data_IF_300564010687
#
_entry.id   IF_300564010687
#
_cell.length_a   1.000
_cell.length_b   1.000
_cell.length_c   1.000
_cell.angle_alpha   90.00
_cell.angle_beta   90.00
_cell.angle_gamma   90.00
#
_symmetry.space_group_name_H-M   'P 1'
#
loop_
_entity.id
_entity.type
_entity.pdbx_description
1 polymer ?
#
# COMPACT_ATOMS: atom_id res chain seq x y z
N UNK A 1 27.26 -26.98 1.39
CA UNK A 1 27.14 -25.46 0.64
C UNK A 1 27.56 -24.24 1.41
N UNK A 2 28.54 -23.20 0.21
CA UNK A 2 28.81 -22.54 1.03
C UNK A 2 27.87 -21.00 0.81
N UNK A 3 28.32 -19.97 1.47
CA UNK A 3 27.57 -18.43 1.53
C UNK A 3 27.89 -18.35 0.36
N UNK A 4 26.93 -18.26 -0.63
CA UNK A 4 25.84 -17.11 -1.80
C UNK A 4 27.37 -15.47 -2.31
N UNK A 5 27.26 -14.83 -1.06
CA UNK A 5 28.26 -13.81 -1.24
C UNK A 5 29.65 -14.22 -0.50
N UNK A 6 29.96 -15.70 0.42
CA UNK A 6 31.28 -15.64 0.34
C UNK A 6 31.48 -17.05 0.27
N UNK A 7 32.02 -17.13 -0.40
CA UNK A 7 32.11 -18.47 -1.28
C UNK A 7 33.22 -19.71 -0.38
N UNK A 8 33.73 -18.99 0.75
CA UNK A 8 34.77 -19.80 1.58
C UNK A 8 34.53 -19.91 2.81
N UNK A 9 33.16 -18.95 3.18
CA UNK A 9 32.22 -19.61 4.47
C UNK A 9 30.93 -20.41 3.94
N UNK A 10 30.54 -21.44 5.15
CA UNK A 10 30.04 -22.37 5.47
C UNK A 10 28.61 -21.88 5.21
N UNK A 11 27.46 -22.28 4.90
CA UNK A 11 26.19 -21.34 4.92
C UNK A 11 25.22 -21.60 6.29
N UNK A 12 24.62 -20.84 6.66
CA UNK A 12 24.42 -21.62 8.33
C UNK A 12 22.43 -21.31 7.75
N UNK A 13 21.75 -20.32 7.04
CA UNK A 13 20.36 -20.07 6.58
C UNK A 13 20.22 -20.42 5.38
N UNK A 14 19.38 -20.02 4.86
CA UNK A 14 18.70 -19.53 3.24
C UNK A 14 17.60 -18.91 3.25
N UNK A 15 17.81 -17.61 2.65
CA UNK A 15 17.37 -16.71 2.63
C UNK A 15 15.97 -17.02 1.90
N UNK A 16 14.78 -16.26 2.54
CA UNK A 16 13.70 -16.62 2.63
C UNK A 16 12.81 -15.93 0.94
N UNK A 17 13.09 -14.84 0.78
CA UNK A 17 12.82 -14.53 -0.50
C UNK A 17 13.60 -14.75 -1.67
N UNK A 18 14.66 -15.28 -2.24
CA UNK A 18 15.37 -15.35 -2.72
C UNK A 18 16.01 -17.09 -2.89
N UNK A 19 16.11 -17.87 -1.89
CA UNK A 19 16.49 -19.15 -1.70
C UNK A 19 18.12 -19.22 -1.68
N UNK A 20 18.34 -18.30 -1.64
CA UNK A 20 20.06 -18.78 -1.42
C UNK A 20 20.61 -19.01 -0.02
N UNK A 21 21.52 -19.52 -0.05
CA UNK A 21 22.05 -19.82 1.19
C UNK A 21 23.28 -18.99 1.49
N UNK A 22 23.53 -18.52 2.91
CA UNK A 22 23.90 -17.04 3.58
C UNK A 22 24.37 -17.63 5.14
N UNK A 23 25.72 -17.09 5.11
CA UNK A 23 26.25 -17.19 6.32
C UNK A 23 26.15 -16.45 7.49
N UNK A 24 26.32 -16.30 8.59
CA UNK A 24 25.75 -15.74 9.98
C UNK A 24 25.87 -14.34 9.56
N UNK A 25 26.90 -13.94 8.74
CA UNK A 25 27.34 -12.59 8.76
C UNK A 25 26.49 -11.76 7.63
N UNK A 26 26.05 -12.18 6.99
CA UNK A 26 25.08 -12.19 5.63
C UNK A 26 23.51 -12.32 6.06
N UNK A 27 23.37 -12.68 6.99
CA UNK A 27 21.97 -12.83 7.55
C UNK A 27 21.74 -12.01 8.64
N UNK A 28 20.24 -11.18 8.11
CA UNK A 28 19.95 -9.97 9.02
C UNK A 28 18.25 -10.75 9.12
N UNK A 29 18.03 -10.65 10.56
CA UNK A 29 17.03 -11.54 11.06
C UNK A 29 15.89 -10.36 11.44
N UNK A 30 14.68 -11.12 11.10
CA UNK A 30 13.16 -9.96 11.12
C UNK A 30 12.66 -9.74 12.16
N UNK A 31 11.68 -9.19 12.30
CA UNK A 31 11.19 -9.02 13.18
C UNK A 31 9.80 -10.30 13.43
N UNK A 32 9.76 -10.83 12.59
CA UNK A 32 8.84 -11.71 11.98
C UNK A 32 9.81 -13.21 12.26
N UNK A 33 10.36 -13.65 12.82
CA UNK A 33 11.85 -14.43 12.30
C UNK A 33 12.45 -14.88 11.17
N UNK A 34 12.08 -14.37 10.14
CA UNK A 34 12.25 -14.26 8.68
C UNK A 34 14.32 -13.86 8.69
N UNK A 35 14.90 -14.68 7.78
CA UNK A 35 16.37 -14.37 7.55
C UNK A 35 16.35 -13.96 6.17
N UNK A 36 16.96 -12.48 5.66
CA UNK A 36 17.46 -12.24 4.52
C UNK A 36 18.72 -11.67 4.04
N UNK A 37 18.84 -11.72 2.71
CA UNK A 37 19.71 -11.40 2.43
C UNK A 37 20.30 -10.24 2.40
N UNK A 38 21.73 -9.74 2.35
CA UNK A 38 21.34 -7.91 2.34
C UNK A 38 20.71 -7.59 0.95
N UNK A 39 21.10 -8.41 -0.10
CA UNK A 39 20.63 -7.90 -1.00
C UNK A 39 18.71 -7.52 -1.52
N UNK A 40 18.24 -8.50 -0.68
CA UNK A 40 16.60 -8.84 -0.55
C UNK A 40 16.15 -7.47 0.57
N UNK A 41 16.87 -7.90 1.96
CA UNK A 41 16.43 -6.47 2.72
C UNK A 41 16.68 -5.12 1.51
N UNK A 42 17.62 -4.59 1.16
CA UNK A 42 17.73 -3.68 0.88
C UNK A 42 16.32 -3.02 -0.22
N UNK A 43 16.03 -4.63 -1.49
CA UNK A 43 15.23 -4.69 -2.12
C UNK A 43 13.69 -4.25 -1.16
N UNK A 44 13.41 -4.72 0.03
CA UNK A 44 12.65 -4.52 0.77
C UNK A 44 12.21 -3.07 1.13
N UNK A 45 13.55 -2.06 1.33
CA UNK A 45 13.38 -1.26 2.12
C UNK A 45 13.20 0.08 1.13
N UNK A 46 13.90 -0.23 -0.25
CA UNK A 46 12.93 0.29 -1.59
C UNK A 46 11.69 -0.04 -1.50
N UNK A 47 11.22 -0.70 -1.59
CA UNK A 47 9.31 -1.23 -2.01
C UNK A 47 8.31 -0.21 -0.52
N UNK A 48 9.15 -0.25 0.77
CA UNK A 48 8.79 0.06 2.01
C UNK A 48 8.77 1.69 1.47
N UNK A 49 9.69 2.46 1.42
CA UNK A 49 9.96 3.92 1.19
C UNK A 49 8.94 4.17 -0.08
N UNK A 50 9.20 3.25 -1.52
CA UNK A 50 8.32 3.86 -2.41
C UNK A 50 6.69 3.71 -2.32
N UNK A 51 6.14 2.34 -1.42
CA UNK A 51 5.05 2.45 -0.89
C UNK A 51 4.69 3.50 0.04
N UNK A 52 5.44 4.15 0.69
CA UNK A 52 4.91 5.15 1.43
C UNK A 52 4.80 6.93 0.59
N UNK A 53 5.73 6.67 -0.54
CA UNK A 53 5.65 8.03 -1.48
C UNK A 53 4.56 7.56 -2.21
N UNK A 54 4.07 6.78 -2.60
CA UNK A 54 2.82 6.42 -3.34
C UNK A 54 1.63 6.64 -2.27
N UNK A 55 1.65 6.65 -1.44
CA UNK A 55 0.36 6.72 -0.36
C UNK A 55 0.06 8.12 0.59
N UNK A 56 1.36 8.75 0.53
CA UNK A 56 1.09 10.33 0.40
C UNK A 56 0.68 11.16 -0.80
N UNK A 57 1.39 11.11 -1.61
CA UNK A 57 0.63 11.43 -3.50
C UNK A 57 -0.76 11.16 -3.27
N UNK A 58 -1.39 9.79 -2.94
CA UNK A 58 -2.98 9.90 -2.81
C UNK A 58 -3.51 10.29 -2.21
N UNK A 59 -2.90 10.59 -0.36
CA UNK A 59 -3.78 11.20 0.21
C UNK A 59 -3.40 12.81 -0.14
N UNK A 60 -2.72 13.43 -0.97
CA UNK A 60 -2.66 14.87 -1.49
C UNK A 60 -3.95 15.08 -2.59
N UNK A 61 -3.37 13.99 -3.34
CA UNK A 61 -4.92 14.20 -4.71
C UNK A 61 -6.19 14.37 -3.99
N UNK A 62 -6.37 12.61 -3.27
CA UNK A 62 -7.86 12.98 -2.49
C UNK A 62 -8.14 14.10 -1.75
N UNK A 63 -7.16 14.74 -0.93
CA UNK A 63 -7.76 15.88 -0.20
C UNK A 63 -8.31 16.86 -1.44
N UNK A 64 -6.93 17.35 -2.36
CA UNK A 64 -7.33 18.20 -3.54
C UNK A 64 -8.90 17.80 -4.07
N UNK A 65 -9.65 16.69 -4.37
CA UNK A 65 -10.42 16.21 -5.11
C UNK A 65 -11.70 16.48 -4.07
N UNK A 66 -11.06 16.39 -3.44
CA UNK A 66 -12.40 16.27 -2.07
C UNK A 66 -12.83 17.63 -1.49
N UNK A 67 -11.76 18.94 -1.50
CA UNK A 67 -12.34 20.28 -1.09
C UNK A 67 -12.61 20.65 -2.86
N UNK A 68 -11.95 20.53 -3.49
CA UNK A 68 -12.64 20.86 -5.18
C UNK A 68 -14.10 20.56 -5.43
N UNK A 69 -14.63 19.46 -5.12
CA UNK A 69 -15.68 18.73 -5.10
C UNK A 69 -16.72 19.61 -3.94
N UNK A 70 -16.35 19.42 -2.68
CA UNK A 70 -17.13 20.67 -1.60
C UNK A 70 -17.44 21.40 -2.34
N UNK A 71 -16.80 22.29 -2.52
CA UNK A 71 -16.10 23.49 -3.29
C UNK A 71 -17.74 23.70 -4.18
N UNK A 72 -17.72 23.11 -4.85
CA UNK A 72 -18.79 23.04 -6.00
C UNK A 72 -20.30 22.92 -5.55
N UNK A 73 -20.49 21.52 -4.56
CA UNK A 73 -21.43 21.78 -4.19
C UNK A 73 -21.87 22.59 -3.11
N UNK A 74 -21.60 23.36 -2.10
CA UNK A 74 -21.59 24.46 -1.87
C UNK A 74 -21.44 26.14 -2.47
N UNK A 75 -21.25 25.79 -3.24
CA UNK A 75 -21.48 27.08 -4.51
C UNK A 75 -23.21 26.89 -5.00
N UNK A 76 -23.40 25.48 -5.55
CA UNK A 76 -24.36 25.30 -6.04
C UNK A 76 -25.49 25.35 -5.02
N UNK A 77 -25.73 24.44 -3.72
CA UNK A 77 -26.77 24.77 -2.90
C UNK A 77 -26.59 25.84 -1.87
N UNK A 78 -25.89 26.27 -2.08
CA UNK A 78 -25.51 27.39 -0.93
C UNK A 78 -25.36 26.87 0.79
N UNK A 79 -26.22 27.36 1.94
CA UNK A 79 -25.95 27.33 3.04
C UNK A 79 -26.35 26.12 3.52
N UNK A 80 -27.35 25.45 2.47
CA UNK A 80 -28.27 23.99 2.52
C UNK A 80 -27.23 22.97 2.09
N UNK A 81 -26.20 23.53 1.16
CA UNK A 81 -25.20 22.50 0.94
C UNK A 81 -23.98 22.68 1.39
N UNK A 82 -23.85 22.94 2.85
CA UNK A 82 -22.84 22.48 3.24
C UNK A 82 -22.17 21.27 4.21
N UNK A 83 -23.71 21.06 4.83
CA UNK A 83 -23.53 19.65 4.99
C UNK A 83 -22.81 18.70 4.33
N UNK A 84 -23.92 18.99 3.34
CA UNK A 84 -23.81 17.32 1.86
C UNK A 84 -22.46 17.85 1.18
N UNK A 85 -21.90 18.98 0.88
CA UNK A 85 -20.37 19.10 0.28
C UNK A 85 -19.59 18.92 1.21
N UNK A 86 -19.48 19.02 2.60
CA UNK A 86 -18.82 18.23 3.07
C UNK A 86 -18.50 16.77 3.62
N UNK A 87 -19.64 15.60 3.79
CA UNK A 87 -20.00 14.84 3.45
C UNK A 87 -19.23 13.75 2.17
N UNK A 88 -20.02 14.67 1.07
CA UNK A 88 -19.47 14.12 -0.01
C UNK A 88 -17.99 14.36 -0.17
N UNK A 89 -17.52 15.51 0.03
CA UNK A 89 -16.43 15.71 -0.48
C UNK A 89 -15.18 15.11 0.53
N UNK A 90 -15.99 14.75 1.72
CA UNK A 90 -15.04 13.80 2.48
C UNK A 90 -14.93 12.23 2.07
N UNK A 91 -15.85 11.81 1.73
CA UNK A 91 -15.93 10.31 0.63
C UNK A 91 -15.01 10.28 -0.42
N UNK A 92 -14.99 11.28 -1.50
CA UNK A 92 -13.86 12.02 -2.21
C UNK A 92 -12.61 11.59 -2.19
N UNK A 93 -12.41 13.08 -0.60
CA UNK A 93 -11.02 12.87 -0.43
C UNK A 93 -10.40 11.55 -0.23
N UNK A 94 -11.33 10.39 0.88
CA UNK A 94 -11.17 9.01 1.12
C UNK A 94 -10.74 8.08 -0.29
N UNK A 95 -11.42 8.52 -0.97
CA UNK A 95 -11.49 7.46 -1.96
C UNK A 95 -10.30 6.99 -2.68
N UNK A 96 -9.31 7.95 -3.07
CA UNK A 96 -7.89 7.22 -3.85
C UNK A 96 -7.10 6.53 -2.67
N UNK A 97 -7.43 7.15 -1.82
CA UNK A 97 -6.37 6.06 -0.69
C UNK A 97 -7.10 4.97 -0.48
N UNK A 98 -8.40 4.37 -0.28
CA UNK A 98 -9.30 3.31 0.10
C UNK A 98 -9.16 2.23 -1.05
N UNK A 99 -9.21 2.99 -2.71
CA UNK A 99 -8.73 2.11 -3.56
C UNK A 99 -7.40 1.72 -3.43
N UNK A 100 -6.36 2.32 -3.10
CA UNK A 100 -5.15 1.55 -3.11
C UNK A 100 -4.65 0.57 -2.03
N UNK A 101 -5.54 1.04 -0.76
CA UNK A 101 -5.31 -0.05 -0.19
C UNK A 101 -6.27 -1.10 0.09
N UNK A 102 -7.32 -1.12 -0.95
CA UNK A 102 -7.92 -2.76 -0.78
C UNK A 102 -7.73 -3.38 -2.28
N UNK A 103 -6.03 -3.19 -2.12
CA UNK A 103 -5.06 -4.01 -2.75
C UNK A 103 -5.86 -5.00 -4.62
N UNK A 104 -4.84 -5.95 -4.98
CA UNK A 104 -5.36 -6.18 -6.08
C UNK A 104 -6.70 -7.00 -5.80
N UNK A 105 -7.80 -7.42 -6.88
CA UNK A 105 -9.12 -8.03 -5.98
C UNK A 105 -9.27 -8.85 -5.54
N UNK A 106 -9.83 -9.28 -4.91
CA UNK A 106 -10.54 -10.76 -4.26
C UNK A 106 -10.11 -11.66 -5.28
N UNK A 107 -9.49 -12.50 -5.33
CA UNK A 107 -9.50 -13.25 -7.12
C UNK A 107 -10.47 -14.80 -6.67
N UNK A 108 -11.88 -14.59 -6.97
CA UNK A 108 -12.43 -15.76 -7.48
C UNK A 108 -12.92 -16.20 -8.69
N UNK A 109 -12.28 -14.75 -10.04
CA UNK A 109 -12.34 -14.98 -11.11
C UNK A 109 -11.15 -14.69 -12.04
N UNK A 110 -10.36 -15.27 -12.57
CA UNK A 110 -9.63 -14.76 -13.90
C UNK A 110 -10.11 -14.60 -14.71
N UNK A 111 -10.43 -13.00 -15.03
CA UNK A 111 -10.92 -12.63 -16.34
C UNK A 111 -10.65 -12.85 -17.78
N UNK A 112 -11.69 -14.06 -18.28
CA UNK A 112 -11.55 -14.89 -19.43
C UNK A 112 -11.83 -13.53 -20.76
N UNK A 113 -12.55 -12.26 -20.50
CA UNK A 113 -12.50 -11.56 -21.58
C UNK A 113 -12.30 -10.08 -20.77
N UNK A 114 -12.06 -8.83 -22.04
CA UNK A 114 -11.68 -7.52 -21.72
C UNK A 114 -12.91 -6.84 -20.93
N UNK A 115 -14.09 -7.02 -21.03
CA UNK A 115 -15.39 -6.52 -20.33
C UNK A 115 -15.68 -7.08 -18.74
N UNK A 116 -15.19 -8.57 -18.96
CA UNK A 116 -15.31 -9.23 -17.32
C UNK A 116 -14.04 -8.58 -16.70
N UNK A 117 -12.97 -8.20 -17.06
CA UNK A 117 -11.90 -7.25 -16.47
C UNK A 117 -12.11 -5.97 -16.24
N UNK A 118 -13.56 -4.97 -16.87
CA UNK A 118 -13.77 -4.02 -16.92
C UNK A 118 -15.15 -3.61 -15.77
N UNK A 119 -16.00 -5.07 -15.41
CA UNK A 119 -16.94 -4.90 -14.71
C UNK A 119 -15.84 -5.04 -13.37
N UNK A 120 -15.24 -5.95 -12.96
CA UNK A 120 -14.45 -6.36 -11.83
C UNK A 120 -13.96 -4.94 -11.33
N UNK A 121 -13.10 -4.21 -12.39
CA UNK A 121 -13.00 -3.25 -11.93
C UNK A 121 -13.36 -1.88 -11.16
N UNK A 122 -14.92 -2.01 -11.86
CA UNK A 122 -16.00 -0.98 -11.76
C UNK A 122 -16.63 -1.26 -9.95
N UNK A 123 -16.62 -3.05 -10.22
CA UNK A 123 -17.32 -3.21 -8.48
C UNK A 123 -16.24 -2.63 -7.43
N UNK A 124 -14.81 -3.08 -8.25
CA UNK A 124 -13.57 -2.47 -6.91
C UNK A 124 -14.01 -0.78 -6.70
N UNK A 125 -14.03 -0.15 -7.77
CA UNK A 125 -14.49 1.40 -7.26
C UNK A 125 -15.48 1.41 -6.73
N UNK A 126 -17.08 0.88 -7.09
CA UNK A 126 -17.95 0.73 -6.04
C UNK A 126 -17.95 0.59 -4.54
N UNK A 127 -17.06 -1.01 -4.37
CA UNK A 127 -16.54 -1.00 -3.12
C UNK A 127 -15.86 -0.49 -2.37
N UNK A 128 -14.87 0.28 -2.97
CA UNK A 128 -13.97 1.17 -2.35
C UNK A 128 -14.57 2.86 -2.17
N UNK A 129 -15.75 3.44 -2.83
CA UNK A 129 -16.30 4.43 -2.10
C UNK A 129 -17.50 4.19 -1.43
N UNK A 130 -18.25 3.04 -1.29
CA UNK A 130 -19.32 2.43 0.05
C UNK A 130 -17.84 2.74 1.11
N UNK A 131 -16.67 2.08 1.32
CA UNK A 131 -15.86 1.89 2.30
C UNK A 131 -14.73 2.79 2.30
N UNK A 132 -14.93 3.84 1.94
CA UNK A 132 -13.88 5.50 1.73
C UNK A 132 -13.09 5.34 3.20
N UNK A 133 -14.07 5.29 3.78
CA UNK A 133 -13.97 6.28 5.30
C UNK A 133 -13.11 5.04 5.86
N UNK A 134 -13.20 3.74 6.20
CA UNK A 134 -12.82 2.52 6.52
C UNK A 134 -11.55 2.56 5.48
N UNK A 135 -11.68 2.78 4.59
CA UNK A 135 -10.11 2.25 3.59
C UNK A 135 -9.11 3.38 4.26
N UNK A 136 -9.49 4.93 4.51
CA UNK A 136 -8.77 5.51 5.16
C UNK A 136 -8.17 4.93 6.35
N UNK A 137 -8.87 5.07 7.07
CA UNK A 137 -8.23 4.37 8.69
C UNK A 137 -7.26 3.18 8.68
N UNK A 138 -7.87 2.43 7.64
CA UNK A 138 -6.75 0.84 7.81
C UNK A 138 -5.39 1.84 6.79
N UNK A 139 -5.98 2.29 5.62
CA UNK A 139 -4.42 2.81 5.13
C UNK A 139 -3.21 3.47 6.08
N UNK A 140 -3.72 4.78 6.87
CA UNK A 140 -3.36 4.90 8.51
C UNK A 140 -2.32 4.48 9.02
N UNK A 141 -3.37 2.67 9.51
CA UNK A 141 -2.62 2.13 10.22
C UNK A 141 -1.27 0.94 10.06
N UNK A 142 -1.98 1.04 8.43
CA UNK A 142 -0.61 0.26 7.19
C UNK A 142 0.53 1.29 7.23
N UNK A 143 0.07 2.45 7.00
CA UNK A 143 1.34 3.55 6.50
C UNK A 143 2.52 3.66 7.94
N UNK A 144 1.95 4.09 9.24
CA UNK A 144 2.26 3.72 10.25
C UNK A 144 3.52 2.52 10.83
N UNK A 145 2.85 1.41 10.20
CA UNK A 145 3.64 0.03 10.42
C UNK A 145 4.60 0.31 9.34
N UNK A 146 4.52 0.20 8.36
CA UNK A 146 5.33 0.67 6.86
C UNK A 146 6.50 1.50 7.61
N UNK A 147 5.97 2.91 7.52
CA UNK A 147 6.90 3.75 8.13
C UNK A 147 7.89 3.07 9.36
N UNK A 148 7.44 2.49 10.28
CA UNK A 148 7.97 2.24 11.65
C UNK A 148 9.30 0.78 10.65
N UNK A 149 8.72 -0.08 10.10
CA UNK A 149 8.95 -0.86 9.43
C UNK A 149 10.42 -0.51 8.50
N UNK A 150 10.59 0.64 7.80
CA UNK A 150 11.16 1.41 6.98
C UNK A 150 12.70 1.59 7.72
N UNK A 151 12.46 2.18 8.83
CA UNK A 151 12.90 2.94 9.54
C UNK A 151 14.06 1.32 10.43
N UNK A 152 13.09 0.92 10.67
CA UNK A 152 14.03 -0.31 11.59
C UNK A 152 15.62 -1.00 10.62
N UNK A 153 14.58 -0.94 9.37
CA UNK A 153 15.51 -1.74 8.36
C UNK A 153 16.47 -0.86 7.50
N UNK A 154 16.22 0.09 7.84
CA UNK A 154 17.24 1.32 6.96
C UNK A 154 17.90 1.73 8.12
N UNK A 155 18.44 1.59 9.41
CA UNK A 155 19.47 1.81 10.48
C UNK A 155 20.48 0.15 10.10
#
# INVERSE_FOLDING_TARGET
>A
MNCYHHPNTPAVATCRDCGKAICKDCTTEMSNGDLLCPSCLKSLGYYQLNWLKRFKKRLITGGILGVMFAYIIIKEAGTAGIIWGLVIGFFIACLPVAYFVSGPTPDPYVPTSLESAGKLELLKFAIAFITSPIGLIRGLREYKIMKAAAESNLK
#
